data_IF_996459480200
#
_entry.id   IF_996459480200
#
_cell.length_a   1.000
_cell.length_b   1.000
_cell.length_c   1.000
_cell.angle_alpha   90.00
_cell.angle_beta   90.00
_cell.angle_gamma   90.00
#
_symmetry.space_group_name_H-M   'P 1'
#
loop_
_entity.id
_entity.type
_entity.pdbx_description
1 polymer ?
#
# COMPACT_ATOMS: atom_id res chain seq x y z
N UNK A 1 -40.91 -49.99 -56.00
CA UNK A 1 -40.37 -48.80 -55.32
C UNK A 1 -39.98 -49.28 -53.69
N UNK A 2 -38.89 -48.61 -53.74
CA UNK A 2 -38.09 -48.74 -52.02
C UNK A 2 -39.39 -47.86 -51.02
N UNK A 3 -39.50 -48.51 -50.22
CA UNK A 3 -40.56 -47.84 -48.84
C UNK A 3 -39.94 -46.29 -48.37
N UNK A 4 -40.29 -45.45 -49.06
CA UNK A 4 -39.90 -44.18 -48.42
C UNK A 4 -40.09 -43.88 -46.86
N UNK A 5 -41.65 -44.49 -45.88
CA UNK A 5 -41.88 -43.81 -45.12
C UNK A 5 -41.06 -44.84 -44.27
N UNK A 6 -40.41 -45.99 -44.54
CA UNK A 6 -39.51 -46.52 -43.40
C UNK A 6 -38.34 -45.97 -43.32
N UNK A 7 -37.53 -45.34 -44.39
CA UNK A 7 -36.40 -44.68 -44.47
C UNK A 7 -36.75 -42.76 -43.38
N UNK A 8 -38.24 -42.37 -43.67
CA UNK A 8 -38.00 -41.05 -43.04
C UNK A 8 -38.21 -42.04 -41.24
N UNK A 9 -39.26 -42.52 -40.99
CA UNK A 9 -38.76 -43.07 -39.48
C UNK A 9 -37.39 -43.50 -38.51
N UNK A 10 -36.58 -44.28 -40.05
CA UNK A 10 -34.92 -44.26 -39.39
C UNK A 10 -34.34 -42.87 -39.53
N UNK A 11 -34.72 -41.77 -40.62
CA UNK A 11 -34.12 -40.50 -40.27
C UNK A 11 -34.26 -39.82 -39.03
N UNK A 12 -35.58 -40.03 -38.87
CA UNK A 12 -36.41 -38.84 -37.80
C UNK A 12 -35.73 -39.77 -36.12
N UNK A 13 -35.95 -41.17 -35.74
CA UNK A 13 -35.14 -41.58 -34.87
C UNK A 13 -33.63 -41.44 -34.95
N UNK A 14 -33.07 -41.13 -35.58
CA UNK A 14 -31.48 -40.81 -35.47
C UNK A 14 -31.60 -39.62 -35.21
N UNK A 15 -32.10 -38.46 -35.91
CA UNK A 15 -31.92 -37.10 -35.59
C UNK A 15 -32.74 -36.97 -33.53
N UNK A 16 -33.70 -37.89 -33.26
CA UNK A 16 -34.47 -37.83 -31.95
C UNK A 16 -33.03 -38.12 -31.12
N UNK A 17 -32.48 -39.15 -31.72
CA UNK A 17 -30.94 -39.83 -30.69
C UNK A 17 -29.92 -38.74 -30.68
N UNK A 18 -29.33 -38.49 -31.85
CA UNK A 18 -28.46 -37.18 -31.83
C UNK A 18 -29.16 -36.16 -30.87
N UNK A 19 -30.25 -35.33 -30.98
CA UNK A 19 -30.94 -34.34 -29.75
C UNK A 19 -30.52 -34.65 -28.69
N UNK A 20 -30.87 -35.98 -28.47
CA UNK A 20 -30.68 -36.47 -27.21
C UNK A 20 -29.50 -36.61 -26.65
N UNK A 21 -28.53 -37.18 -27.37
CA UNK A 21 -27.22 -37.41 -26.95
C UNK A 21 -26.45 -35.90 -26.68
N UNK A 22 -26.57 -34.60 -27.93
CA UNK A 22 -25.95 -33.27 -27.45
C UNK A 22 -26.74 -32.61 -26.55
N UNK A 23 -28.22 -32.98 -26.41
CA UNK A 23 -28.70 -32.29 -24.82
C UNK A 23 -28.43 -32.43 -23.84
N UNK A 24 -28.16 -34.10 -23.65
CA UNK A 24 -26.83 -34.84 -22.86
C UNK A 24 -25.91 -34.34 -22.01
N UNK A 25 -24.67 -33.88 -23.62
CA UNK A 25 -23.77 -33.53 -23.54
C UNK A 25 -23.58 -32.41 -23.12
N UNK A 26 -24.64 -31.27 -23.54
CA UNK A 26 -24.40 -29.63 -23.10
C UNK A 26 -25.04 -29.68 -21.85
N UNK A 27 -25.69 -30.84 -21.10
CA UNK A 27 -25.83 -30.77 -19.47
C UNK A 27 -24.31 -31.42 -18.91
N UNK A 28 -23.96 -31.83 -19.15
CA UNK A 28 -22.87 -32.50 -19.01
C UNK A 28 -21.49 -31.76 -18.90
N UNK A 29 -21.19 -31.14 -20.09
CA UNK A 29 -20.69 -30.38 -20.68
C UNK A 29 -20.32 -28.84 -19.62
N UNK A 30 -21.17 -28.79 -19.44
CA UNK A 30 -22.01 -27.41 -18.61
C UNK A 30 -21.45 -27.64 -17.47
N UNK A 31 -21.86 -29.18 -16.42
CA UNK A 31 -21.10 -29.25 -15.76
C UNK A 31 -19.49 -29.69 -14.92
N UNK A 32 -18.30 -30.65 -16.14
CA UNK A 32 -17.69 -30.46 -16.12
C UNK A 32 -16.13 -29.93 -16.56
N UNK A 33 -16.85 -29.22 -18.00
CA UNK A 33 -16.36 -28.38 -18.49
C UNK A 33 -17.01 -27.13 -19.02
N UNK A 34 -17.00 -26.06 -18.49
CA UNK A 34 -18.02 -25.28 -18.34
C UNK A 34 -17.32 -24.31 -19.14
N UNK A 35 -17.49 -23.39 -19.92
CA UNK A 35 -17.29 -22.27 -21.36
C UNK A 35 -18.16 -21.02 -20.76
N UNK A 36 -17.60 -19.86 -20.52
CA UNK A 36 -18.19 -18.20 -19.98
C UNK A 36 -17.76 -17.54 -21.03
N UNK A 37 -18.24 -16.86 -21.68
CA UNK A 37 -17.80 -15.44 -22.33
C UNK A 37 -18.14 -14.14 -21.74
N UNK A 38 -18.49 -14.33 -20.42
CA UNK A 38 -18.55 -13.57 -19.02
C UNK A 38 -16.91 -13.60 -18.70
N UNK A 39 -16.05 -12.81 -19.69
CA UNK A 39 -14.70 -12.84 -18.97
C UNK A 39 -14.26 -11.44 -19.48
N UNK A 40 -13.18 -11.07 -18.73
CA UNK A 40 -12.50 -10.07 -19.03
C UNK A 40 -11.36 -9.84 -18.57
N UNK A 41 -9.92 -9.20 -18.82
CA UNK A 41 -8.73 -9.16 -17.90
C UNK A 41 -8.98 -7.68 -17.72
N UNK A 42 -8.73 -8.14 -16.30
CA UNK A 42 -8.01 -7.22 -15.79
C UNK A 42 -7.25 -6.83 -15.19
N UNK A 43 -6.68 -5.46 -14.28
CA UNK A 43 -5.49 -5.39 -14.04
C UNK A 43 -5.92 -4.37 -12.64
N UNK A 44 -4.56 -3.74 -12.14
CA UNK A 44 -4.61 -2.82 -10.97
C UNK A 44 -4.67 -1.61 -11.77
N UNK A 45 -5.74 -0.27 -11.31
CA UNK A 45 -5.66 1.09 -12.20
C UNK A 45 -5.42 2.23 -11.23
N UNK A 46 -4.23 2.34 -11.11
CA UNK A 46 -3.49 2.74 -9.63
C UNK A 46 -3.65 4.43 -10.57
N UNK A 47 -3.98 5.35 -9.84
CA UNK A 47 -4.20 6.35 -9.94
C UNK A 47 -3.13 7.44 -9.47
N UNK A 48 -2.05 8.33 -10.54
CA UNK A 48 -0.38 8.65 -9.78
C UNK A 48 -1.45 10.31 -9.61
N UNK A 49 -1.42 10.29 -7.89
CA UNK A 49 -1.10 11.59 -7.73
C UNK A 49 0.14 12.40 -7.14
N UNK A 50 0.33 13.68 -7.41
CA UNK A 50 1.45 14.08 -6.71
C UNK A 50 1.19 14.75 -5.64
N UNK A 51 2.47 14.49 -4.55
CA UNK A 51 2.05 14.64 -3.00
C UNK A 51 2.57 15.89 -2.30
N UNK A 52 2.94 16.54 -3.52
CA UNK A 52 3.22 18.54 -3.35
C UNK A 52 3.11 19.04 -4.39
N UNK A 53 2.42 20.70 -4.10
CA UNK A 53 1.41 21.10 -5.12
C UNK A 53 2.50 22.05 -5.81
N UNK A 54 2.67 22.54 -6.92
CA UNK A 54 3.11 23.33 -7.81
C UNK A 54 2.93 23.34 -9.51
N UNK A 55 3.32 24.24 -10.14
CA UNK A 55 3.37 24.08 -11.49
C UNK A 55 4.13 22.91 -12.23
N UNK A 56 3.72 22.14 -13.33
CA UNK A 56 4.73 21.15 -13.56
C UNK A 56 5.47 21.92 -15.09
N UNK A 57 7.15 21.89 -14.60
CA UNK A 57 7.66 22.06 -15.84
C UNK A 57 8.41 21.27 -16.36
N UNK A 58 8.21 20.01 -16.48
CA UNK A 58 8.58 18.88 -17.38
C UNK A 58 7.87 17.90 -17.60
N UNK A 59 7.49 17.28 -18.28
CA UNK A 59 6.44 16.00 -18.73
C UNK A 59 7.50 15.11 -20.10
N UNK A 60 7.62 14.18 -19.20
CA UNK A 60 8.83 13.19 -20.17
C UNK A 60 8.08 11.68 -21.06
N UNK A 61 6.42 12.10 -20.90
CA UNK A 61 5.61 11.08 -20.81
C UNK A 61 5.10 11.38 -21.91
N UNK A 62 4.26 10.26 -22.73
CA UNK A 62 3.43 10.73 -23.60
C UNK A 62 2.01 9.42 -23.17
N UNK A 63 0.89 9.73 -23.49
CA UNK A 63 -0.48 8.89 -23.00
C UNK A 63 -0.17 7.79 -24.29
N UNK A 64 -0.26 6.78 -23.49
CA UNK A 64 -0.31 4.92 -24.21
C UNK A 64 1.52 4.69 -24.31
N UNK A 65 2.33 5.56 -23.48
CA UNK A 65 3.52 4.99 -23.63
C UNK A 65 3.88 3.94 -22.30
N UNK A 66 4.90 3.13 -22.37
CA UNK A 66 5.21 2.01 -21.48
C UNK A 66 6.36 2.90 -20.70
N UNK A 67 6.13 2.61 -19.82
CA UNK A 67 7.64 3.12 -18.62
C UNK A 67 7.80 2.10 -17.72
N UNK A 68 9.16 2.23 -17.44
CA UNK A 68 10.06 0.97 -16.39
C UNK A 68 10.21 1.67 -14.95
N UNK A 69 10.13 1.11 -13.82
CA UNK A 69 10.41 1.04 -12.85
C UNK A 69 11.31 2.18 -12.69
N UNK A 70 10.81 3.43 -11.89
CA UNK A 70 11.92 4.51 -11.66
C UNK A 70 11.96 5.62 -12.67
N UNK A 71 11.39 5.43 -13.81
CA UNK A 71 11.33 6.06 -14.80
C UNK A 71 11.31 7.98 -14.48
N UNK A 72 11.43 8.45 -14.65
CA UNK A 72 10.49 10.38 -14.55
C UNK A 72 9.44 10.38 -15.42
N UNK A 73 8.18 10.79 -14.54
CA UNK A 73 6.87 11.08 -15.65
C UNK A 73 7.08 12.49 -15.61
N UNK A 74 6.92 13.24 -14.94
CA UNK A 74 6.89 14.64 -14.76
C UNK A 74 7.25 15.24 -13.75
N UNK A 75 7.93 16.87 -13.37
CA UNK A 75 8.22 17.39 -12.82
C UNK A 75 7.66 18.29 -12.16
N UNK A 76 7.82 18.76 -11.02
CA UNK A 76 6.89 19.95 -10.05
C UNK A 76 8.18 21.08 -9.99
N UNK A 77 7.73 22.07 -10.31
CA UNK A 77 8.95 23.30 -10.08
C UNK A 77 9.35 23.22 -8.40
N UNK A 78 10.70 22.67 -8.52
CA UNK A 78 11.85 22.71 -7.05
C UNK A 78 11.81 23.56 -6.42
N UNK A 79 12.23 25.10 -6.82
CA UNK A 79 12.61 26.30 -7.01
C UNK A 79 12.22 26.76 -5.29
N UNK A 80 11.06 26.47 -5.23
CA UNK A 80 10.70 26.59 -3.55
C UNK A 80 11.10 25.40 -2.66
N UNK A 81 11.19 24.03 -3.33
CA UNK A 81 11.58 23.02 -2.47
C UNK A 81 12.66 22.62 -2.13
N UNK A 82 13.50 23.46 -3.04
CA UNK A 82 15.70 23.69 -2.78
C UNK A 82 15.26 24.98 -1.82
N UNK A 83 14.72 25.56 -2.13
CA UNK A 83 14.93 26.81 -0.90
C UNK A 83 14.42 26.91 0.63
N UNK A 84 13.45 25.67 0.35
CA UNK A 84 12.63 25.51 1.70
C UNK A 84 14.32 24.23 2.13
N UNK A 85 14.88 23.53 1.97
CA UNK A 85 15.98 22.69 2.13
C UNK A 85 17.24 23.24 2.45
N UNK A 86 17.39 24.39 1.80
CA UNK A 86 18.30 25.20 2.17
C UNK A 86 18.35 26.55 3.65
N UNK A 87 17.19 26.72 3.63
CA UNK A 87 16.50 27.11 4.99
C UNK A 87 16.42 26.26 6.37
N UNK A 88 16.48 25.00 6.34
CA UNK A 88 16.27 24.54 7.01
C UNK A 88 17.35 23.61 7.59
N UNK A 89 18.42 23.68 6.05
CA UNK A 89 20.02 23.65 6.73
C UNK A 89 20.61 24.34 7.62
N UNK A 90 20.53 25.85 6.80
CA UNK A 90 20.62 26.68 8.37
C UNK A 90 20.28 26.62 9.17
N UNK A 91 19.06 26.14 9.58
CA UNK A 91 18.38 26.37 10.97
C UNK A 91 19.06 24.88 11.75
N UNK A 92 19.54 23.99 11.02
CA UNK A 92 20.59 22.90 11.48
C UNK A 92 21.70 23.25 11.97
N UNK A 93 22.49 23.98 11.07
CA UNK A 93 23.74 25.18 11.37
C UNK A 93 23.37 26.13 12.80
N UNK A 94 22.44 26.46 12.80
CA UNK A 94 21.77 27.40 14.31
C UNK A 94 21.83 26.46 15.27
N UNK A 95 21.01 25.49 15.12
CA UNK A 95 20.96 24.59 15.98
C UNK A 95 22.39 23.92 17.22
N UNK A 96 23.46 23.69 15.74
CA UNK A 96 24.55 23.07 16.30
C UNK A 96 25.27 24.26 17.06
N UNK A 97 24.91 25.40 16.81
CA UNK A 97 25.57 26.37 17.12
C UNK A 97 24.81 26.87 18.70
N UNK A 98 23.78 26.44 19.02
CA UNK A 98 23.38 26.57 20.20
C UNK A 98 23.41 25.30 21.17
N UNK A 99 23.69 24.27 20.38
CA UNK A 99 23.92 22.74 21.37
C UNK A 99 25.65 23.07 22.02
N UNK A 100 26.26 23.38 21.12
CA UNK A 100 27.37 23.71 21.27
C UNK A 100 27.22 25.22 22.79
N UNK A 101 27.04 26.28 22.57
CA UNK A 101 26.41 27.27 23.62
C UNK A 101 26.34 26.45 25.04
N UNK A 102 24.88 25.44 24.90
CA UNK A 102 24.44 24.83 25.75
C UNK A 102 25.48 23.78 26.40
N UNK A 103 26.96 23.28 25.91
CA UNK A 103 27.89 22.50 25.88
C UNK A 103 28.32 23.62 26.96
N UNK A 104 29.06 24.77 26.69
CA UNK A 104 29.62 25.81 27.10
C UNK A 104 28.77 25.81 29.02
N UNK A 105 27.48 26.20 28.65
CA UNK A 105 26.79 26.39 29.58
C UNK A 105 26.84 25.13 30.84
N UNK A 106 26.80 23.86 29.92
CA UNK A 106 27.11 23.06 31.60
C UNK A 106 28.54 22.67 32.11
N UNK A 107 29.65 22.66 31.24
CA UNK A 107 30.53 23.39 31.84
C UNK A 107 30.67 24.43 32.84
N UNK A 108 29.86 25.42 32.84
CA UNK A 108 29.89 26.74 33.66
C UNK A 108 29.25 26.31 34.85
N UNK A 109 28.12 25.32 34.52
CA UNK A 109 27.18 25.22 35.54
C UNK A 109 27.97 23.76 36.74
N UNK A 110 28.73 23.15 36.15
CA UNK A 110 29.55 21.72 36.38
C UNK A 110 30.53 22.71 37.24
N UNK A 111 31.05 23.55 37.42
CA UNK A 111 32.21 24.27 37.86
C UNK A 111 31.43 25.16 39.13
N UNK A 112 30.27 25.61 38.61
CA UNK A 112 29.44 26.11 39.87
C UNK A 112 28.98 25.05 41.38
N UNK A 113 28.72 23.83 40.59
CA UNK A 113 28.68 22.73 41.87
C UNK A 113 29.53 22.48 42.91
N UNK A 114 31.25 22.52 41.86
CA UNK A 114 32.28 22.61 42.30
C UNK A 114 32.12 23.35 43.81
N UNK A 115 32.08 24.45 42.97
CA UNK A 115 32.21 25.70 43.95
C UNK A 115 31.20 25.66 45.31
N UNK A 116 29.99 25.65 44.79
CA UNK A 116 28.90 25.78 46.16
C UNK A 116 29.06 24.32 47.10
N UNK A 117 30.02 23.14 46.44
CA UNK A 117 30.00 21.75 46.74
C UNK A 117 31.46 22.61 48.10
N UNK A 118 32.36 22.79 47.43
CA UNK A 118 33.87 23.42 48.61
C UNK A 118 32.55 24.53 49.62
N UNK A 119 32.26 25.28 49.37
CA UNK A 119 31.49 26.34 50.66
C UNK A 119 30.93 25.40 51.14
N UNK A 120 29.62 24.56 50.86
CA UNK A 120 29.15 23.41 51.89
C UNK A 120 30.03 22.74 52.71
N UNK A 121 31.18 22.39 52.01
CA UNK A 121 31.82 21.23 53.09
C UNK A 121 32.61 22.02 54.21
N UNK A 122 32.80 23.45 53.54
CA UNK A 122 33.72 23.98 54.78
C UNK A 122 32.81 24.47 56.01
N UNK A 123 31.78 25.17 55.49
CA UNK A 123 31.07 25.43 56.82
C UNK A 123 30.08 24.13 57.37
N UNK A 124 30.04 22.98 56.50
CA UNK A 124 29.36 21.80 57.41
C UNK A 124 30.72 21.16 58.24
N UNK A 125 31.33 21.25 58.00
CA UNK A 125 32.94 20.85 58.67
C UNK A 125 33.15 22.10 60.31
N UNK A 126 32.71 23.33 59.84
CA UNK A 126 33.05 23.96 60.71
C UNK A 126 31.76 23.75 61.90
N UNK A 127 30.74 24.02 61.18
CA UNK A 127 29.55 23.64 61.75
C UNK A 127 29.50 22.24 62.74
N UNK A 128 29.88 21.11 62.32
CA UNK A 128 30.24 20.18 63.36
C UNK A 128 31.69 20.41 64.39
N UNK A 129 32.70 21.33 64.11
CA UNK A 129 33.72 21.65 64.72
C UNK A 129 32.75 22.35 65.74
N UNK A 130 32.31 23.42 66.09
CA UNK A 130 31.46 24.82 66.74
C UNK A 130 30.25 23.26 67.56
N UNK A 131 29.95 23.07 66.67
CA UNK A 131 28.63 21.87 67.76
C UNK A 131 29.62 20.89 68.68
N UNK A 132 30.90 20.47 68.39
CA UNK A 132 31.52 19.56 69.58
C UNK A 132 31.80 20.68 70.30
N UNK A 133 32.21 21.69 70.09
CA UNK A 133 33.07 22.93 71.62
C UNK A 133 31.54 23.43 72.34
N UNK A 134 30.53 23.72 71.42
CA UNK A 134 29.18 23.87 72.35
C UNK A 134 28.63 22.95 73.05
N UNK A 135 28.94 22.09 72.81
CA UNK A 135 28.44 20.56 73.81
C UNK A 135 29.70 20.47 75.36
N UNK A 136 31.02 20.63 74.69
CA UNK A 136 32.00 21.24 75.51
C UNK A 136 31.89 22.49 76.93
N UNK A 137 30.70 23.32 76.12
CA UNK A 137 30.25 24.83 76.93
C UNK A 137 31.63 25.34 76.98
N UNK A 138 32.19 25.22 75.33
CA UNK A 138 33.56 26.15 75.28
C UNK A 138 33.73 27.68 73.90
N UNK A 139 32.50 27.27 73.48
CA UNK A 139 31.48 28.71 72.45
C UNK A 139 29.75 28.97 73.28
N UNK A 140 29.44 29.78 72.80
CA UNK A 140 28.19 30.58 72.58
C UNK A 140 27.27 30.00 71.80
N UNK A 141 25.95 29.87 72.19
CA UNK A 141 24.74 29.03 71.90
C UNK A 141 24.44 29.96 70.63
N UNK A 142 24.72 31.39 70.44
CA UNK A 142 24.57 31.90 69.47
C UNK A 142 25.95 31.51 67.85
N UNK A 143 26.78 31.39 68.47
CA UNK A 143 27.70 30.99 67.73
C UNK A 143 27.33 29.65 66.63
N UNK A 144 27.00 28.67 67.77
CA UNK A 144 26.66 27.52 67.25
C UNK A 144 25.37 27.67 66.51
N UNK A 145 24.15 28.40 66.55
CA UNK A 145 22.92 29.13 65.74
C UNK A 145 23.68 29.58 64.52
N UNK A 146 24.63 30.69 64.29
CA UNK A 146 25.11 31.36 63.65
C UNK A 146 25.74 29.96 62.09
N UNK A 147 26.45 29.36 62.82
CA UNK A 147 27.02 28.07 62.13
C UNK A 147 25.89 26.98 61.31
N UNK A 148 24.93 26.64 62.28
CA UNK A 148 23.73 25.92 61.28
C UNK A 148 23.44 26.54 60.65
N UNK A 149 23.20 27.87 60.83
CA UNK A 149 22.55 28.58 59.91
C UNK A 149 23.50 28.73 58.73
N UNK A 150 24.53 28.73 58.55
CA UNK A 150 25.13 28.95 57.48
C UNK A 150 25.28 27.60 56.59
N UNK A 151 25.00 26.57 57.59
CA UNK A 151 25.44 25.43 56.98
C UNK A 151 24.42 24.67 55.84
N UNK A 152 23.39 24.90 56.05
CA UNK A 152 21.94 25.25 55.83
C UNK A 152 21.71 25.66 54.49
N UNK A 153 21.88 27.15 54.83
CA UNK A 153 22.17 28.19 53.17
C UNK A 153 22.69 27.55 52.51
N UNK A 154 24.57 26.98 53.15
CA UNK A 154 25.51 26.73 51.92
C UNK A 154 24.88 25.68 51.47
N UNK A 155 23.52 24.50 51.80
CA UNK A 155 23.54 23.03 51.53
C UNK A 155 22.72 23.32 50.57
N UNK A 156 21.19 24.39 50.47
CA UNK A 156 20.43 24.86 49.68
C UNK A 156 20.76 25.22 48.44
N UNK A 157 22.03 25.96 48.49
CA UNK A 157 23.01 26.80 47.60
C UNK A 157 23.79 25.52 46.38
N UNK A 158 23.93 24.62 47.23
CA UNK A 158 24.38 23.45 47.01
C UNK A 158 23.31 22.67 45.84
N UNK A 159 22.34 22.64 46.34
CA UNK A 159 20.98 21.57 45.87
C UNK A 159 20.31 22.74 44.66
N UNK A 160 20.76 23.85 44.62
CA UNK A 160 20.13 24.81 43.69
C UNK A 160 20.99 24.98 42.34
N UNK A 161 22.69 24.85 42.66
CA UNK A 161 23.45 24.50 41.94
C UNK A 161 23.18 23.24 40.67
N UNK A 162 22.96 22.17 41.58
CA UNK A 162 22.57 21.05 41.16
C UNK A 162 21.70 20.89 40.13
N UNK A 163 20.62 21.32 40.70
CA UNK A 163 19.58 21.39 39.88
C UNK A 163 19.49 22.06 38.54
N UNK A 164 20.13 23.42 38.58
CA UNK A 164 20.24 23.92 37.71
C UNK A 164 21.55 23.61 36.59
N UNK A 165 22.26 22.46 36.93
CA UNK A 165 23.08 21.68 36.24
C UNK A 165 22.21 20.74 35.49
N UNK A 166 20.92 20.03 36.09
CA UNK A 166 20.12 18.94 35.85
C UNK A 166 19.19 19.75 34.36
N UNK A 167 19.11 20.63 34.59
CA UNK A 167 18.25 21.66 33.52
C UNK A 167 18.77 21.97 32.39
N UNK A 168 20.19 22.06 32.40
CA UNK A 168 21.02 22.20 31.11
C UNK A 168 21.39 20.52 30.32
N UNK A 169 21.71 19.72 31.55
CA UNK A 169 21.76 18.12 30.95
C UNK A 169 21.01 18.38 30.33
N UNK A 170 19.31 17.93 30.31
CA UNK A 170 18.47 17.26 30.00
C UNK A 170 17.89 17.75 28.63
N UNK A 171 18.47 19.41 27.97
CA UNK A 171 18.18 20.26 26.71
C UNK A 171 19.45 19.62 25.77
N UNK A 172 20.63 18.87 26.68
CA UNK A 172 22.18 18.69 25.51
C UNK A 172 21.55 17.14 24.82
N UNK A 173 20.88 16.05 25.52
CA UNK A 173 20.58 14.83 25.02
C UNK A 173 21.75 14.03 25.97
N UNK A 174 22.18 12.87 25.03
CA UNK A 174 22.90 11.56 25.51
C UNK A 174 24.31 12.12 24.81
N UNK A 175 24.23 12.60 24.07
CA UNK A 175 25.26 12.73 22.75
C UNK A 175 24.74 14.16 21.87
N UNK A 176 26.14 14.68 21.77
CA UNK A 176 26.46 15.38 20.94
C UNK A 176 25.32 15.43 19.18
N UNK A 177 25.31 16.49 19.13
CA UNK A 177 23.86 16.62 17.78
C UNK A 177 22.76 15.42 18.35
N UNK A 178 22.64 15.04 19.49
CA UNK A 178 21.44 14.78 20.01
C UNK A 178 20.38 15.93 20.99
N UNK A 179 20.47 16.77 21.23
CA UNK A 179 19.73 17.60 22.03
C UNK A 179 18.87 18.10 21.03
N UNK A 180 17.48 17.89 21.91
CA UNK A 180 16.35 18.08 20.92
C UNK A 180 15.94 19.01 19.88
N UNK A 181 16.62 20.30 19.93
CA UNK A 181 17.09 21.21 18.85
C UNK A 181 17.35 20.94 17.54
N UNK A 182 18.65 19.93 18.08
CA UNK A 182 19.53 19.46 16.71
C UNK A 182 18.24 18.60 16.31
N UNK A 183 18.04 17.39 16.78
CA UNK A 183 17.00 16.89 16.62
C UNK A 183 15.32 17.36 16.00
N UNK A 184 15.02 18.19 16.51
CA UNK A 184 13.93 18.85 15.50
C UNK A 184 14.38 19.74 14.30
N UNK A 185 15.49 19.89 14.10
CA UNK A 185 16.16 20.84 13.06
C UNK A 185 16.18 19.76 12.12
N UNK A 186 17.39 18.44 12.19
CA UNK A 186 17.50 17.04 11.95
C UNK A 186 15.92 16.38 10.73
N UNK A 187 14.70 17.16 11.92
CA UNK A 187 14.08 16.25 11.01
C UNK A 187 13.02 17.26 10.22
N UNK A 188 13.27 18.18 10.43
CA UNK A 188 12.89 19.46 9.25
C UNK A 188 13.47 19.38 8.43
N UNK A 189 14.93 19.04 8.41
CA UNK A 189 15.97 19.49 7.33
C UNK A 189 15.49 17.73 6.11
N UNK A 190 14.67 17.06 7.44
CA UNK A 190 14.55 15.39 6.34
C UNK A 190 12.90 15.73 5.59
N UNK A 191 12.09 16.11 5.95
CA UNK A 191 10.85 16.75 5.99
C UNK A 191 11.27 17.82 4.70
N UNK A 192 12.03 18.63 4.46
CA UNK A 192 12.12 19.51 3.41
C UNK A 192 12.82 18.89 2.56
N UNK A 193 13.59 17.96 2.62
CA UNK A 193 14.40 17.10 1.39
C UNK A 193 13.45 15.92 0.72
N UNK A 194 12.67 15.13 1.35
CA UNK A 194 11.20 14.51 1.17
C UNK A 194 10.59 15.46 -0.02
N UNK A 195 10.16 17.12 0.92
CA UNK A 195 9.06 17.68 -0.49
C UNK A 195 9.92 17.51 -1.24
N UNK A 196 11.40 18.16 -1.45
CA UNK A 196 11.80 18.19 -2.44
C UNK A 196 11.98 17.15 -3.33
N UNK A 197 12.23 15.31 -2.80
CA UNK A 197 12.04 14.52 -3.57
C UNK A 197 10.75 14.08 -4.10
N UNK A 198 10.16 14.63 -4.12
CA UNK A 198 8.18 14.10 -4.45
C UNK A 198 7.90 15.29 -5.68
N UNK A 199 8.83 16.48 -5.58
CA UNK A 199 8.53 16.96 -6.90
C UNK A 199 9.38 16.29 -8.24
N UNK A 200 9.65 15.46 -8.03
CA UNK A 200 10.10 14.68 -9.13
C UNK A 200 9.03 13.26 -9.02
N UNK A 201 7.78 13.18 -9.47
CA UNK A 201 7.01 11.91 -9.62
C UNK A 201 7.59 10.88 -10.81
N UNK A 202 8.10 9.52 -10.59
CA UNK A 202 8.48 8.30 -10.78
C UNK A 202 7.63 7.54 -10.72
N UNK A 203 7.67 6.39 -12.04
CA UNK A 203 7.13 5.44 -12.23
C UNK A 203 7.22 4.57 -10.71
N UNK A 204 6.24 3.96 -10.25
CA UNK A 204 6.44 3.14 -9.09
C UNK A 204 7.00 1.70 -9.66
N UNK A 205 6.64 0.91 -10.19
CA UNK A 205 6.82 -0.25 -11.23
C UNK A 205 7.01 -0.12 -12.91
N UNK A 206 6.77 -1.18 -13.13
CA UNK A 206 6.83 -1.15 -14.85
C UNK A 206 5.36 -1.10 -15.23
N UNK A 207 4.95 -0.35 -16.28
CA UNK A 207 3.38 -0.39 -16.67
C UNK A 207 3.52 0.64 -17.38
N UNK A 208 2.27 1.20 -18.12
CA UNK A 208 1.56 2.04 -19.20
C UNK A 208 0.87 2.90 -18.59
N UNK A 209 1.20 4.40 -19.29
CA UNK A 209 0.39 5.50 -18.98
C UNK A 209 -0.72 5.47 -19.56
N UNK A 210 -1.63 5.52 -19.11
CA UNK A 210 -3.11 6.14 -19.82
C UNK A 210 -3.81 7.25 -19.31
N UNK A 211 -4.36 8.18 -19.59
CA UNK A 211 -5.52 9.28 -19.61
C UNK A 211 -4.88 10.29 -18.85
N UNK A 212 -3.53 10.50 -19.65
CA UNK A 212 -2.35 11.68 -19.36
C UNK A 212 -2.99 12.93 -19.74
N UNK A 213 -4.04 13.44 -18.44
CA UNK A 213 -4.37 14.84 -18.95
C UNK A 213 -3.69 16.41 -18.28
N UNK A 214 -1.94 16.00 -18.96
CA UNK A 214 -1.13 17.32 -18.37
C UNK A 214 -0.34 17.97 -19.14
N UNK A 215 -0.55 18.86 -18.82
CA UNK A 215 0.66 19.44 -19.85
C UNK A 215 1.80 20.63 -18.86
N UNK A 216 3.28 21.01 -19.43
CA UNK A 216 3.97 21.51 -19.27
C UNK A 216 3.26 23.14 -18.31
N UNK A 217 3.05 23.33 -17.54
CA UNK A 217 2.43 24.82 -16.98
C UNK A 217 1.27 24.89 -16.02
N UNK A 218 0.79 23.60 -16.36
CA UNK A 218 -0.62 22.66 -15.09
C UNK A 218 -0.22 23.22 -13.77
N UNK A 219 -0.95 23.42 -12.79
CA UNK A 219 -0.93 23.33 -11.48
C UNK A 219 -1.55 21.61 -11.02
N UNK A 220 -0.58 21.33 -10.71
CA UNK A 220 -0.56 19.80 -9.53
C UNK A 220 -1.05 20.28 -8.34
N UNK A 221 -2.10 19.66 -8.29
CA UNK A 221 -2.48 19.99 -6.21
C UNK A 221 -2.12 18.49 -5.67
N UNK A 222 -1.80 18.54 -4.21
CA UNK A 222 -1.47 17.35 -3.69
C UNK A 222 -2.76 16.77 -3.78
N UNK A 223 -2.52 15.15 -3.82
CA UNK A 223 -3.42 13.86 -3.73
C UNK A 223 -4.66 13.75 -4.72
N UNK A 224 -4.66 14.89 -5.52
CA UNK A 224 -5.54 14.82 -6.55
C UNK A 224 -4.73 14.10 -8.26
N UNK A 225 -5.03 13.26 -8.74
CA UNK A 225 -5.13 12.44 -9.86
C UNK A 225 -4.50 12.96 -10.90
N UNK A 226 -3.31 12.96 -11.54
CA UNK A 226 -3.17 13.72 -12.86
C UNK A 226 -3.07 12.44 -14.07
N UNK A 227 -2.67 11.93 -13.71
CA UNK A 227 -2.24 10.26 -14.65
C UNK A 227 -3.50 8.72 -14.30
N UNK A 228 -3.29 7.87 -14.95
CA UNK A 228 -3.54 6.94 -14.87
C UNK A 228 -2.17 6.04 -15.04
N UNK A 229 -2.01 4.56 -14.44
CA UNK A 229 -1.04 3.94 -14.02
C UNK A 229 -1.51 2.42 -14.25
N UNK A 230 -1.16 1.74 -15.10
CA UNK A 230 -1.60 -0.03 -15.28
C UNK A 230 -0.25 -0.82 -15.50
N UNK A 231 0.11 -1.18 -14.09
CA UNK A 231 1.38 -2.10 -13.75
C UNK A 231 0.84 -3.45 -15.07
N UNK A 232 2.12 -3.67 -16.04
CA UNK A 232 2.08 -4.89 -16.86
C UNK A 232 2.04 -6.51 -16.20
N UNK A 233 2.82 -6.10 -14.86
CA UNK A 233 3.28 -7.88 -14.00
C UNK A 233 1.89 -7.50 -13.46
N UNK A 234 0.18 -7.09 -13.13
CA UNK A 234 -0.31 -7.37 -12.78
C UNK A 234 -1.83 -7.89 -13.13
N UNK A 235 -1.73 -8.01 -14.58
CA UNK A 235 -2.93 -8.60 -14.92
C UNK A 235 -3.22 -9.81 -14.78
N UNK A 236 -4.62 -10.35 -14.81
CA UNK A 236 -5.16 -11.12 -14.70
C UNK A 236 -6.87 -11.21 -15.71
N UNK A 237 -6.76 -12.96 -15.13
CA UNK A 237 -8.42 -12.55 -15.88
C UNK A 237 -9.40 -13.22 -15.12
N UNK A 238 -10.40 -12.59 -15.51
CA UNK A 238 -11.60 -12.48 -14.48
C UNK A 238 -12.84 -13.21 -15.09
N UNK A 239 -13.52 -14.12 -14.87
CA UNK A 239 -14.60 -14.87 -15.57
C UNK A 239 -15.63 -15.18 -14.26
N UNK A 240 -16.65 -15.08 -14.84
CA UNK A 240 -18.14 -15.36 -13.82
C UNK A 240 -19.12 -16.43 -14.87
N UNK A 241 -18.84 -17.69 -14.28
CA UNK A 241 -19.44 -18.74 -14.16
C UNK A 241 -20.77 -18.94 -13.72
N UNK A 242 -21.42 -19.86 -14.18
CA UNK A 242 -23.02 -20.02 -13.61
C UNK A 242 -22.56 -21.09 -12.29
N UNK A 243 -23.35 -20.58 -11.07
CA UNK A 243 -22.96 -21.51 -9.61
C UNK A 243 -22.59 -22.80 -9.76
N UNK A 244 -24.01 -23.82 -10.65
CA UNK A 244 -24.31 -24.84 -11.29
C UNK A 244 -22.89 -25.35 -11.69
N UNK A 245 -22.06 -24.65 -12.45
CA UNK A 245 -21.17 -25.36 -13.38
C UNK A 245 -19.69 -25.19 -13.04
N UNK A 246 -19.54 -24.50 -11.60
CA UNK A 246 -18.37 -24.14 -10.63
C UNK A 246 -18.26 -25.30 -9.68
N UNK A 247 -19.24 -26.22 -9.28
CA UNK A 247 -19.43 -26.80 -8.14
C UNK A 247 -18.53 -27.96 -7.91
N UNK A 248 -17.85 -28.50 -9.23
CA UNK A 248 -17.04 -29.36 -9.12
C UNK A 248 -15.51 -28.64 -9.27
N UNK A 249 -15.62 -27.59 -9.08
CA UNK A 249 -14.18 -27.01 -9.42
C UNK A 249 -13.52 -26.90 -8.01
N UNK A 250 -11.98 -27.56 -8.18
CA UNK A 250 -11.42 -27.11 -7.03
C UNK A 250 -9.76 -26.58 -7.32
N UNK A 251 -9.44 -26.43 -6.54
CA UNK A 251 -7.71 -25.35 -6.79
C UNK A 251 -6.80 -26.01 -7.69
N UNK A 252 -7.20 -27.51 -8.36
CA UNK A 252 -6.16 -28.02 -9.49
C UNK A 252 -7.03 -28.10 -10.23
N UNK A 253 -7.95 -27.35 -10.87
CA UNK A 253 -8.35 -27.16 -12.02
C UNK A 253 -7.91 -26.46 -13.18
N UNK A 254 -7.83 -26.29 -14.35
CA UNK A 254 -6.60 -25.78 -14.92
C UNK A 254 -7.98 -25.02 -15.85
N UNK A 255 -7.44 -23.92 -16.97
CA UNK A 255 -8.19 -23.26 -17.89
C UNK A 255 -7.53 -23.22 -18.66
N UNK A 256 -8.42 -23.31 -20.54
CA UNK A 256 -8.03 -22.05 -21.37
C UNK A 256 -8.55 -21.03 -21.73
N UNK A 257 -8.03 -20.00 -22.11
CA UNK A 257 -8.57 -18.72 -22.46
C UNK A 257 -7.82 -18.28 -23.77
N UNK A 258 -9.43 -18.08 -24.38
CA UNK A 258 -8.94 -17.41 -25.77
C UNK A 258 -9.75 -15.81 -25.99
N UNK A 259 -8.81 -14.82 -26.20
CA UNK A 259 -8.42 -13.72 -26.30
C UNK A 259 -9.00 -13.11 -27.47
N UNK A 260 -10.67 -12.32 -27.40
CA UNK A 260 -11.29 -11.95 -28.94
C UNK A 260 -9.92 -11.00 -29.29
N UNK A 261 -8.84 -10.45 -29.14
CA UNK A 261 -8.06 -9.87 -29.74
C UNK A 261 -6.76 -10.66 -30.05
N UNK A 262 -6.56 -12.13 -29.82
CA UNK A 262 -6.06 -12.89 -30.24
C UNK A 262 -6.60 -14.05 -30.79
N UNK A 263 -7.38 -13.92 -31.92
CA UNK A 263 -8.19 -14.89 -32.06
C UNK A 263 -7.45 -16.38 -33.06
N UNK A 264 -7.98 -18.03 -32.53
CA UNK A 264 -7.10 -18.99 -33.27
C UNK A 264 -5.60 -19.30 -32.46
N UNK A 265 -5.79 -18.21 -31.25
CA UNK A 265 -4.85 -18.10 -30.18
C UNK A 265 -5.76 -18.83 -28.43
N UNK A 266 -4.90 -20.10 -28.23
CA UNK A 266 -5.33 -20.36 -26.89
C UNK A 266 -4.22 -20.57 -25.66
N UNK A 267 -4.36 -20.36 -24.48
CA UNK A 267 -3.52 -19.53 -23.81
C UNK A 267 -4.08 -20.73 -22.54
N UNK A 268 -3.32 -21.48 -21.96
CA UNK A 268 -3.02 -21.72 -20.72
C UNK A 268 -3.36 -21.24 -19.42
N UNK A 269 -4.28 -20.70 -18.43
CA UNK A 269 -4.10 -20.32 -17.23
C UNK A 269 -3.99 -21.10 -15.88
N UNK A 270 -3.72 -20.73 -14.82
CA UNK A 270 -4.23 -21.42 -13.12
C UNK A 270 -5.31 -20.54 -12.51
N UNK A 271 -6.01 -21.42 -11.99
CA UNK A 271 -6.98 -20.87 -11.37
C UNK A 271 -6.24 -20.32 -10.11
N UNK A 272 -6.26 -19.16 -9.94
CA UNK A 272 -5.71 -18.23 -8.52
C UNK A 272 -6.71 -18.45 -7.21
N UNK A 273 -8.04 -18.02 -7.70
CA UNK A 273 -8.71 -17.81 -6.53
C UNK A 273 -10.20 -17.49 -6.95
N UNK A 274 -11.44 -18.04 -6.15
CA UNK A 274 -13.04 -17.80 -6.66
C UNK A 274 -13.54 -16.64 -5.77
N UNK A 275 -14.36 -16.02 -5.92
CA UNK A 275 -15.03 -15.03 -5.01
C UNK A 275 -15.62 -15.49 -3.86
N UNK A 276 -15.71 -15.38 -2.57
CA UNK A 276 -16.56 -15.70 -1.79
C UNK A 276 -18.10 -15.25 -1.74
N UNK A 277 -18.63 -14.21 -2.17
CA UNK A 277 -19.76 -13.38 -2.05
C UNK A 277 -19.64 -12.75 -2.74
N UNK A 278 -20.81 -12.19 -3.35
CA UNK A 278 -21.35 -11.11 -4.65
C UNK A 278 -22.44 -9.71 -3.45
N UNK A 279 -22.53 -9.76 -4.33
CA UNK A 279 -23.06 -7.55 -3.71
C UNK A 279 -24.45 -8.08 -3.16
N UNK A 280 -25.12 -8.62 -4.44
CA UNK A 280 -26.52 -9.19 -3.82
C UNK A 280 -26.71 -10.01 -2.90
N UNK A 281 -25.73 -10.40 -2.17
CA UNK A 281 -26.21 -11.17 -0.54
C UNK A 281 -25.70 -10.10 0.20
N UNK A 282 -24.97 -9.00 0.20
CA UNK A 282 -24.22 -7.71 0.67
C UNK A 282 -26.02 -7.07 1.86
N UNK A 283 -26.21 -7.21 2.85
CA UNK A 283 -26.90 -6.53 4.14
C UNK A 283 -26.35 -5.48 4.57
N UNK A 284 -26.97 -4.05 4.12
CA UNK A 284 -26.10 -3.03 4.79
C UNK A 284 -26.97 -3.01 6.52
N UNK A 285 -26.40 -3.15 7.59
CA UNK A 285 -26.76 -2.90 9.01
C UNK A 285 -27.00 -1.35 9.23
N UNK A 286 -28.35 -1.28 8.52
CA UNK A 286 -28.90 0.53 9.05
C UNK A 286 -29.98 0.24 9.48
N UNK A 287 -30.03 -0.31 11.08
CA UNK A 287 -31.34 -0.72 11.68
C UNK A 287 -32.75 -0.79 11.35
N UNK A 288 -32.72 -1.10 10.03
CA UNK A 288 -34.19 -1.81 9.24
C UNK A 288 -34.20 -3.13 9.51
N UNK A 289 -35.56 -3.87 9.90
CA UNK A 289 -35.73 -5.09 9.24
C UNK A 289 -35.36 -5.70 7.69
N UNK A 290 -34.80 -6.59 7.88
CA UNK A 290 -34.37 -7.26 6.47
C UNK A 290 -35.75 -7.50 5.36
N UNK A 291 -35.62 -6.97 3.82
CA UNK A 291 -36.73 -7.07 3.13
C UNK A 291 -36.34 -8.61 2.43
N UNK A 292 -37.53 -9.06 2.52
CA UNK A 292 -37.56 -10.16 1.67
C UNK A 292 -38.08 -10.02 0.29
N UNK A 293 -36.98 -10.47 -0.83
CA UNK A 293 -36.86 -10.32 -2.06
C UNK A 293 -38.24 -10.93 -2.54
N UNK A 294 -39.38 -10.34 -2.87
CA UNK A 294 -40.19 -11.08 -3.84
C UNK A 294 -39.96 -10.75 -5.09
N UNK A 295 -39.89 -11.75 -6.02
CA UNK A 295 -40.08 -12.51 -7.16
C UNK A 295 -40.93 -13.21 -8.19
N UNK A 296 -41.67 -12.44 -9.07
CA UNK A 296 -42.50 -13.06 -9.99
C UNK A 296 -42.18 -14.02 -11.20
N UNK A 297 -40.58 -13.96 -11.35
CA UNK A 297 -40.33 -14.98 -12.24
C UNK A 297 -40.44 -16.29 -11.97
N UNK A 298 -40.94 -17.16 -13.15
CA UNK A 298 -41.17 -18.76 -13.26
C UNK A 298 -39.76 -19.91 -13.18
N UNK A 299 -38.75 -19.11 -13.81
CA UNK A 299 -37.44 -19.46 -13.66
C UNK A 299 -36.26 -18.06 -12.87
N UNK A 300 -35.64 -19.08 -12.04
CA UNK A 300 -35.34 -17.85 -11.40
C UNK A 300 -33.66 -17.67 -12.14
N UNK A 301 -33.28 -16.54 -12.53
CA UNK A 301 -31.71 -16.78 -12.81
C UNK A 301 -30.66 -17.00 -12.68
N UNK A 302 -29.53 -17.74 -13.09
CA UNK A 302 -28.49 -18.57 -12.72
C UNK A 302 -27.70 -17.16 -11.81
N UNK A 303 -27.25 -17.48 -10.48
CA UNK A 303 -26.92 -16.94 -10.17
C UNK A 303 -24.90 -17.21 -10.54
N UNK A 304 -23.87 -16.13 -10.70
CA UNK A 304 -22.75 -15.94 -11.13
C UNK A 304 -21.84 -16.01 -9.94
N UNK A 305 -20.79 -16.60 -10.35
CA UNK A 305 -19.26 -16.44 -9.45
C UNK A 305 -18.12 -16.73 -10.02
N UNK A 306 -17.37 -15.27 -9.53
CA UNK A 306 -16.57 -14.53 -10.48
C UNK A 306 -15.08 -15.85 -10.05
N UNK A 307 -14.05 -16.46 -10.74
CA UNK A 307 -13.24 -17.00 -10.72
C UNK A 307 -12.29 -15.98 -11.37
N UNK A 308 -11.25 -15.76 -10.92
CA UNK A 308 -9.65 -14.93 -11.20
C UNK A 308 -8.52 -16.46 -11.55
N UNK A 309 -8.00 -15.94 -13.17
CA UNK A 309 -7.07 -16.74 -13.67
C UNK A 309 -5.59 -15.99 -13.60
N UNK A 310 -4.80 -16.74 -13.52
CA UNK A 310 -3.60 -16.19 -13.58
C UNK A 310 -2.62 -16.97 -14.68
N UNK A 311 -1.71 -16.20 -15.28
CA UNK A 311 -0.71 -16.53 -16.23
C UNK A 311 0.82 -16.76 -15.74
N UNK A 312 1.54 -17.71 -15.91
CA UNK A 312 2.75 -17.86 -15.58
C UNK A 312 3.32 -17.80 -15.98
N UNK A 313 3.20 -17.10 -17.61
CA UNK A 313 4.06 -15.91 -18.30
C UNK A 313 3.06 -14.61 -18.36
N UNK A 314 4.01 -13.31 -18.90
CA UNK A 314 3.49 -12.61 -19.53
C UNK A 314 2.07 -12.37 -19.94
N UNK A 315 1.30 -11.60 -20.21
CA UNK A 315 0.22 -11.58 -20.61
C UNK A 315 0.55 -10.68 -22.15
N UNK A 316 -0.25 -11.47 -23.61
CA UNK A 316 0.72 -10.59 -24.93
C UNK A 316 0.49 -9.03 -24.62
N UNK A 317 1.36 -8.29 -25.26
CA UNK A 317 1.32 -6.66 -25.32
C UNK A 317 -0.06 -5.90 -25.80
N UNK A 318 -1.00 -6.81 -26.88
CA UNK A 318 -1.88 -6.30 -27.20
C UNK A 318 -3.00 -6.51 -26.60
N UNK A 319 -2.74 -7.35 -25.20
CA UNK A 319 -3.99 -7.15 -24.33
C UNK A 319 -3.81 -5.85 -23.44
N UNK A 320 -5.25 -5.41 -23.13
CA UNK A 320 -5.74 -4.15 -21.95
C UNK A 320 -6.52 -4.78 -21.27
N UNK A 321 -6.18 -4.00 -20.34
CA UNK A 321 -7.20 -3.94 -19.10
C UNK A 321 -9.37 -3.38 -19.62
N UNK A 322 -9.87 -4.93 -19.83
CA UNK A 322 -11.08 -4.29 -20.19
C UNK A 322 -10.80 -5.77 -21.84
N UNK A 323 -10.18 -5.88 -22.34
CA UNK A 323 -9.98 -6.66 -23.27
C UNK A 323 -11.21 -8.37 -22.77
N UNK A 324 -11.68 -8.81 -23.89
CA UNK A 324 -12.88 -9.54 -23.77
C UNK A 324 -12.26 -10.91 -23.98
N UNK A 325 -12.08 -11.88 -23.25
CA UNK A 325 -12.22 -13.25 -23.38
C UNK A 325 -13.04 -14.45 -22.96
N UNK A 326 -12.56 -15.45 -23.81
CA UNK A 326 -13.93 -17.31 -22.97
C UNK A 326 -12.75 -17.46 -22.59
N UNK A 327 -13.63 -18.16 -21.51
CA UNK A 327 -12.83 -19.22 -20.90
C UNK A 327 -13.04 -20.62 -20.51
N UNK A 328 -12.84 -21.48 -21.34
CA UNK A 328 -13.28 -22.56 -20.15
C UNK A 328 -12.12 -23.45 -19.29
N UNK A 329 -12.77 -24.15 -18.35
CA UNK A 329 -12.28 -24.71 -17.09
C UNK A 329 -12.16 -26.28 -17.13
N UNK A 330 -11.12 -26.86 -17.02
CA UNK A 330 -11.51 -28.27 -16.44
C UNK A 330 -10.47 -29.34 -15.48
N UNK A 331 -11.06 -30.37 -15.61
CA UNK A 331 -10.59 -30.81 -14.37
C UNK A 331 -8.93 -31.89 -14.81
N UNK A 332 -8.15 -31.42 -14.05
CA UNK A 332 -6.32 -31.81 -14.12
C UNK A 332 -6.38 -33.77 -14.37
N UNK A 333 -7.25 -34.13 -13.76
CA UNK A 333 -7.57 -35.54 -13.57
C UNK A 333 -7.93 -36.31 -14.89
N UNK A 334 -8.38 -36.01 -15.85
CA UNK A 334 -8.88 -36.50 -17.17
C UNK A 334 -8.17 -35.93 -18.07
N UNK A 335 -7.75 -36.90 -18.91
CA UNK A 335 -7.48 -36.89 -20.59
C UNK A 335 -8.96 -36.27 -21.27
N UNK A 336 -9.52 -36.50 -20.83
CA UNK A 336 -10.68 -36.62 -21.99
C UNK A 336 -11.23 -35.14 -21.58
N UNK A 337 -11.56 -34.52 -20.57
CA UNK A 337 -12.39 -33.10 -20.05
C UNK A 337 -11.35 -32.54 -20.52
N UNK A 338 -10.04 -32.87 -20.72
CA UNK A 338 -9.17 -31.64 -21.16
C UNK A 338 -8.93 -31.33 -22.53
N UNK A 339 -9.19 -32.55 -23.34
CA UNK A 339 -9.51 -32.62 -25.16
C UNK A 339 -10.35 -32.15 -25.30
N UNK A 340 -11.63 -32.18 -24.82
CA UNK A 340 -13.07 -31.78 -24.56
C UNK A 340 -13.10 -30.17 -25.06
N UNK A 341 -12.57 -29.74 -24.00
CA UNK A 341 -12.09 -27.78 -23.47
C UNK A 341 -11.34 -27.54 -24.52
N UNK A 342 -10.32 -28.46 -24.70
CA UNK A 342 -9.36 -27.95 -26.21
C UNK A 342 -10.17 -27.41 -27.15
N UNK A 343 -10.88 -28.69 -28.02
CA UNK A 343 -11.89 -28.65 -28.78
C UNK A 343 -12.52 -27.20 -28.54
N UNK A 344 -13.30 -27.22 -27.92
CA UNK A 344 -14.32 -26.35 -27.27
C UNK A 344 -14.48 -24.73 -27.84
N UNK A 345 -12.59 -24.68 -26.80
CA UNK A 345 -12.16 -22.89 -27.00
C UNK A 345 -11.34 -23.14 -28.16
N UNK A 346 -10.96 -23.99 -28.70
CA UNK A 346 -10.16 -23.88 -30.24
C UNK A 346 -11.70 -22.93 -31.32
N UNK A 347 -12.60 -23.78 -31.20
CA UNK A 347 -14.42 -23.69 -31.54
C UNK A 347 -14.34 -22.14 -31.36
N UNK A 348 -14.90 -21.86 -30.22
CA UNK A 348 -14.69 -20.69 -29.65
C UNK A 348 -14.28 -19.39 -30.56
N UNK A 349 -12.49 -19.81 -29.94
CA UNK A 349 -11.33 -18.99 -30.64
C UNK A 349 -11.47 -18.55 -31.98
N UNK A 350 -11.75 -19.81 -33.05
CA UNK A 350 -12.00 -19.32 -34.14
C UNK A 350 -13.03 -19.04 -34.91
N UNK A 351 -14.28 -18.64 -33.80
CA UNK A 351 -15.70 -17.48 -33.93
C UNK A 351 -15.05 -16.05 -33.80
N UNK A 352 -14.20 -16.03 -32.77
CA UNK A 352 -13.86 -14.50 -32.64
C UNK A 352 -12.94 -13.88 -34.17
N UNK A 353 -13.21 -14.68 -34.93
CA UNK A 353 -12.40 -14.31 -36.24
C UNK A 353 -13.81 -13.55 -37.22
N UNK A 354 -14.65 -13.71 -36.61
CA UNK A 354 -16.29 -13.58 -37.33
C UNK A 354 -16.82 -12.74 -36.56
N UNK A 355 -17.04 -11.86 -35.30
CA UNK A 355 -17.27 -11.07 -34.72
C UNK A 355 -15.95 -9.99 -33.59
#
# INVERSE_FOLDING_TARGET
MPNSHTTFQRWMRCLIVIFILLMAYIVIADRYVPLTSESRVQGYVVQIAPEVSGTITHVDIKNNQSVVKGELLFSIDDQKYRLAVDKAQVALEQAHQQEQALYAQASVAQANIATSQANYNNAHNDFNRISKLAKKKLVSVSMRDNAYTKNQTTQANLAAAKQQAIVIQTQLGAKYGQSTIVLAAKNALAQAKLNLAHTKVIAPSNGVITNLQVDVGTMANTNQPILTFIPTDSMWVAADFREKSIANFHSKSKAYVAYDALPGQVFPLTINNRDFGVAAAQQVANGHLTTIETSNRWVRDAQRVRVNFISQQLLPPQLFVGSRATVVVYPQNSSLWQLLAKIEIHLASVLHYIY
#
